data_IF_640823392137
#
_entry.id   IF_640823392137
#
_cell.length_a   1.000
_cell.length_b   1.000
_cell.length_c   1.000
_cell.angle_alpha   90.00
_cell.angle_beta   90.00
_cell.angle_gamma   90.00
#
_symmetry.space_group_name_H-M   'P 1'
#
loop_
_entity.id
_entity.type
_entity.pdbx_description
1 polymer ?
#
# COMPACT_ATOMS: atom_id res chain seq x y z
N UNK A 1 31.34 11.85 -17.12
CA UNK A 1 30.34 11.48 -17.11
C UNK A 1 30.25 10.02 -17.82
N UNK A 2 31.46 9.86 -19.00
CA UNK A 2 32.16 8.27 -18.90
C UNK A 2 32.30 7.41 -17.98
N UNK A 3 32.70 7.49 -16.61
CA UNK A 3 32.99 6.51 -15.96
C UNK A 3 31.70 5.79 -14.94
N UNK A 4 30.76 6.83 -14.68
CA UNK A 4 29.87 6.66 -14.15
C UNK A 4 28.60 5.59 -15.33
N UNK A 5 29.14 6.11 -16.36
CA UNK A 5 28.05 5.34 -17.56
C UNK A 5 28.68 3.58 -17.46
N UNK A 6 29.91 3.37 -17.02
CA UNK A 6 30.20 2.06 -16.63
C UNK A 6 29.99 1.29 -16.03
N UNK A 7 29.71 2.06 -14.66
CA UNK A 7 29.32 1.41 -13.63
C UNK A 7 28.06 1.28 -13.20
N UNK A 8 26.83 1.96 -13.74
CA UNK A 8 25.80 1.47 -14.19
C UNK A 8 25.44 0.33 -15.27
N UNK A 9 26.29 0.03 -16.17
CA UNK A 9 26.36 -1.06 -16.81
C UNK A 9 26.47 -2.08 -16.30
N UNK A 10 27.98 -1.76 -15.56
CA UNK A 10 28.03 -3.41 -15.04
C UNK A 10 27.67 -3.64 -13.38
N UNK A 11 26.55 -2.55 -13.09
CA UNK A 11 25.66 -3.10 -12.03
C UNK A 11 24.69 -3.49 -12.68
N UNK A 12 24.38 -3.33 -14.15
CA UNK A 12 23.02 -3.91 -14.99
C UNK A 12 23.30 -5.37 -15.03
N UNK A 13 24.46 -5.91 -15.25
CA UNK A 13 25.12 -7.06 -15.17
C UNK A 13 24.69 -7.66 -13.90
N UNK A 14 24.84 -7.38 -13.01
CA UNK A 14 24.61 -7.84 -11.48
C UNK A 14 22.79 -7.56 -11.21
N UNK A 15 22.14 -7.15 -11.85
CA UNK A 15 20.46 -6.87 -11.99
C UNK A 15 19.55 -7.79 -12.76
N UNK A 16 20.33 -8.70 -13.74
CA UNK A 16 19.63 -9.47 -14.29
C UNK A 16 19.49 -11.20 -13.52
N UNK A 17 18.28 -11.03 -12.86
CA UNK A 17 17.61 -12.65 -12.44
C UNK A 17 16.45 -11.52 -11.41
N UNK A 18 15.85 -13.17 -11.06
CA UNK A 18 14.73 -12.89 -10.58
C UNK A 18 15.16 -13.12 -8.75
N UNK A 19 16.16 -12.57 -8.58
CA UNK A 19 16.91 -12.54 -7.47
C UNK A 19 16.54 -11.21 -6.30
N UNK A 20 16.18 -11.43 -5.12
CA UNK A 20 16.30 -10.17 -4.30
C UNK A 20 17.43 -9.33 -3.95
N UNK A 21 17.53 -8.06 -4.62
CA UNK A 21 19.01 -6.84 -4.72
C UNK A 21 18.45 -5.77 -3.42
N UNK A 22 19.06 -5.68 -2.76
CA UNK A 22 19.46 -4.53 -2.35
C UNK A 22 21.05 -3.76 -3.16
N UNK A 23 20.88 -2.30 -3.42
CA UNK A 23 22.07 -1.82 -3.92
C UNK A 23 21.65 -0.34 -3.62
N UNK A 24 22.84 -0.01 -2.04
CA UNK A 24 22.75 1.03 -1.20
C UNK A 24 24.25 1.39 -1.56
N UNK A 25 24.37 3.02 -1.47
CA UNK A 25 25.53 3.65 -1.43
C UNK A 25 25.46 5.16 -1.83
N UNK A 26 26.74 5.79 -2.09
CA UNK A 26 26.85 7.31 -2.46
C UNK A 26 26.44 7.32 -4.49
N UNK A 27 25.79 7.01 -5.10
CA UNK A 27 25.43 7.47 -6.29
C UNK A 27 25.98 8.79 -6.84
N UNK A 28 26.17 10.01 -6.20
CA UNK A 28 26.57 11.17 -6.82
C UNK A 28 25.60 11.59 -7.44
N UNK A 29 24.22 11.79 -7.05
CA UNK A 29 23.50 12.04 -8.02
C UNK A 29 21.94 12.96 -7.70
N UNK A 30 21.81 13.61 -7.98
CA UNK A 30 20.55 14.68 -7.97
C UNK A 30 19.40 14.36 -8.76
N UNK A 31 18.45 14.04 -8.61
CA UNK A 31 17.16 13.86 -9.37
C UNK A 31 16.10 14.69 -9.30
N UNK A 32 16.01 15.51 -8.12
CA UNK A 32 15.34 16.92 -7.97
C UNK A 32 15.82 18.03 -7.33
N UNK A 33 15.10 19.46 -7.49
CA UNK A 33 15.37 20.52 -6.65
C UNK A 33 15.23 20.34 -5.32
N UNK A 34 14.01 19.44 -5.04
CA UNK A 34 13.71 19.31 -3.63
C UNK A 34 15.04 18.39 -2.86
N UNK A 35 15.57 17.39 -3.55
CA UNK A 35 17.00 16.95 -2.89
C UNK A 35 18.67 17.78 -2.89
N UNK A 36 18.05 19.07 -3.45
CA UNK A 36 19.51 19.91 -2.90
C UNK A 36 19.27 21.31 -2.34
N UNK A 37 20.15 21.65 -1.49
CA UNK A 37 19.92 22.71 -0.98
C UNK A 37 21.55 23.85 -1.13
N UNK A 38 20.74 25.02 -1.81
CA UNK A 38 22.46 25.90 -1.69
C UNK A 38 22.56 25.49 -3.07
N UNK A 39 24.02 26.66 -2.92
CA UNK A 39 24.57 26.60 -4.09
C UNK A 39 23.65 26.72 -5.84
N UNK A 40 24.13 26.47 -6.88
CA UNK A 40 23.62 26.65 -8.24
C UNK A 40 22.58 25.53 -7.90
N UNK A 41 21.83 26.36 -8.54
CA UNK A 41 19.55 25.68 -8.97
C UNK A 41 19.62 24.19 -9.24
N UNK A 42 19.27 23.44 -9.32
CA UNK A 42 19.09 21.97 -9.99
C UNK A 42 19.16 22.15 -11.34
N UNK A 43 19.71 21.71 -12.41
CA UNK A 43 19.45 21.33 -13.17
C UNK A 43 18.85 19.79 -14.31
N UNK A 44 18.17 19.20 -14.38
CA UNK A 44 18.00 17.77 -15.01
C UNK A 44 19.01 17.46 -15.87
N UNK A 45 19.78 17.30 -15.60
CA UNK A 45 21.22 16.56 -16.42
C UNK A 45 21.35 15.15 -16.76
N UNK A 46 21.96 14.97 -17.73
CA UNK A 46 22.06 13.38 -18.68
C UNK A 46 22.26 12.91 -17.35
N UNK A 47 23.33 13.22 -16.50
CA UNK A 47 23.89 11.85 -15.69
C UNK A 47 22.37 11.51 -14.57
N UNK A 48 21.28 12.39 -14.46
CA UNK A 48 20.25 12.29 -13.48
C UNK A 48 19.23 11.61 -14.57
N UNK A 49 18.89 11.52 -15.44
CA UNK A 49 18.37 10.92 -16.81
C UNK A 49 18.66 9.73 -16.91
N UNK A 50 20.20 9.46 -16.73
CA UNK A 50 20.95 8.47 -16.82
C UNK A 50 20.38 7.28 -15.76
N UNK A 51 20.31 7.56 -14.81
CA UNK A 51 20.32 7.42 -13.40
C UNK A 51 18.80 6.68 -13.21
N UNK A 52 17.93 7.73 -13.52
CA UNK A 52 16.26 7.40 -13.76
C UNK A 52 16.20 6.73 -14.58
N UNK A 53 16.40 6.30 -15.42
CA UNK A 53 16.21 4.95 -16.79
C UNK A 53 17.00 4.03 -15.80
N UNK A 54 18.29 3.79 -15.68
CA UNK A 54 18.87 2.70 -14.91
C UNK A 54 17.92 1.67 -13.91
N UNK A 55 17.35 3.40 -13.37
CA UNK A 55 16.42 2.34 -11.99
C UNK A 55 15.55 2.07 -12.58
N UNK A 56 14.65 2.40 -13.86
CA UNK A 56 13.33 1.83 -14.23
C UNK A 56 14.12 0.71 -14.99
N UNK A 57 15.09 0.59 -15.61
CA UNK A 57 15.28 -0.81 -16.48
C UNK A 57 15.44 -1.90 -15.61
N UNK A 58 16.66 -1.40 -14.72
CA UNK A 58 16.41 -2.93 -13.17
C UNK A 58 15.17 -2.80 -12.20
N UNK A 59 14.37 -2.50 -12.39
CA UNK A 59 12.99 -2.59 -11.60
C UNK A 59 13.55 -1.94 -10.10
N UNK A 60 14.45 -1.21 -9.80
CA UNK A 60 14.67 -0.62 -8.78
C UNK A 60 14.29 0.46 -8.17
N UNK A 61 13.40 0.09 -6.71
CA UNK A 61 13.14 1.27 -6.28
C UNK A 61 13.40 2.33 -4.89
N UNK A 62 13.43 3.30 -4.84
CA UNK A 62 14.27 3.75 -3.84
C UNK A 62 13.24 3.09 -2.42
N UNK A 63 14.18 3.06 -1.38
CA UNK A 63 13.59 2.84 -0.01
C UNK A 63 13.20 4.23 0.83
N UNK A 64 12.19 4.58 0.94
CA UNK A 64 12.02 5.94 1.88
C UNK A 64 12.73 5.92 2.99
N UNK A 65 13.71 7.45 3.05
CA UNK A 65 14.53 7.56 3.81
C UNK A 65 13.88 8.47 5.10
N UNK A 66 14.16 7.96 6.59
CA UNK A 66 13.61 9.24 7.73
C UNK A 66 14.88 9.71 7.99
N UNK A 67 14.65 10.70 8.74
CA UNK A 67 15.59 11.78 9.39
C UNK A 67 16.01 12.97 8.51
N UNK A 68 17.19 13.67 8.60
CA UNK A 68 17.66 14.25 8.03
C UNK A 68 17.32 14.41 6.51
N UNK A 69 16.56 15.44 5.55
CA UNK A 69 16.37 15.20 4.34
C UNK A 69 17.72 14.79 3.35
N UNK A 70 19.10 15.31 3.80
CA UNK A 70 19.98 15.05 2.95
C UNK A 70 21.08 14.34 3.48
N UNK A 71 21.99 13.98 2.46
CA UNK A 71 23.09 12.73 2.67
C UNK A 71 24.30 13.55 2.81
N UNK A 72 24.40 14.53 2.17
CA UNK A 72 25.56 15.22 2.19
C UNK A 72 25.97 16.79 2.19
N UNK A 73 27.00 17.01 2.97
CA UNK A 73 26.81 18.71 3.33
C UNK A 73 28.63 18.86 2.70
N UNK A 74 28.64 20.00 2.23
CA UNK A 74 30.01 20.58 1.67
C UNK A 74 30.53 21.33 3.34
N UNK A 75 29.91 21.03 4.28
CA UNK A 75 30.77 21.79 5.45
C UNK A 75 30.72 23.13 5.47
N UNK A 76 30.46 23.96 4.71
CA UNK A 76 30.56 25.70 4.35
C UNK A 76 29.10 25.98 5.26
N UNK A 77 29.17 27.14 5.76
CA UNK A 77 28.43 28.20 6.48
C UNK A 77 27.47 29.02 5.35
N UNK A 78 26.24 29.46 6.16
CA UNK A 78 25.86 30.90 4.80
C UNK A 78 25.27 31.07 3.94
N UNK A 79 25.71 31.70 3.01
CA UNK A 79 25.51 31.48 1.41
C UNK A 79 25.89 30.21 1.19
N UNK A 80 27.18 29.74 1.32
CA UNK A 80 28.38 28.98 0.49
C UNK A 80 27.81 27.48 1.24
N UNK A 81 26.90 27.56 1.79
CA UNK A 81 26.14 26.15 2.40
C UNK A 81 25.79 25.48 1.28
N UNK A 82 26.02 24.40 0.85
CA UNK A 82 25.26 23.37 0.04
C UNK A 82 25.25 22.00 0.66
N UNK A 83 24.23 21.22 0.59
CA UNK A 83 23.41 20.36 0.79
C UNK A 83 22.78 19.23 0.23
N UNK A 84 23.25 18.28 -0.40
CA UNK A 84 22.71 17.10 -1.23
C UNK A 84 22.02 15.86 -0.75
N UNK A 85 21.23 15.08 -1.35
CA UNK A 85 20.87 13.56 -1.16
C UNK A 85 20.98 13.07 -2.33
N UNK A 86 22.75 12.44 -1.79
CA UNK A 86 23.20 11.39 -2.47
C UNK A 86 23.32 9.96 -2.36
N UNK A 87 23.26 9.97 -0.82
CA UNK A 87 23.56 8.21 -0.65
C UNK A 87 21.91 7.99 -0.97
N UNK A 88 21.72 6.77 -1.12
CA UNK A 88 20.58 6.31 -1.78
C UNK A 88 20.37 4.26 -1.34
N UNK A 89 19.21 4.07 -1.10
CA UNK A 89 19.49 2.59 -0.62
C UNK A 89 17.76 2.21 -1.65
N UNK A 90 18.26 1.07 -2.71
CA UNK A 90 17.23 0.33 -3.79
C UNK A 90 16.82 -1.11 -3.31
N UNK A 91 15.94 -1.27 -3.99
CA UNK A 91 15.52 -2.65 -3.57
C UNK A 91 14.72 -2.89 -4.85
N UNK A 92 14.41 -3.95 -5.56
CA UNK A 92 13.82 -4.39 -6.47
C UNK A 92 12.60 -5.58 -6.01
N UNK A 93 11.71 -5.46 -7.06
CA UNK A 93 10.07 -6.07 -6.76
C UNK A 93 10.58 -7.39 -6.25
N UNK A 94 11.12 -8.29 -6.37
CA UNK A 94 11.89 -9.57 -6.10
C UNK A 94 12.40 -9.55 -4.21
N UNK A 95 12.94 -8.19 -4.17
CA UNK A 95 12.86 -8.02 -2.65
C UNK A 95 11.76 -7.63 -1.71
N UNK A 96 11.43 -6.41 -3.09
CA UNK A 96 10.00 -6.47 -1.59
C UNK A 96 8.35 -7.06 -1.83
N UNK A 97 9.17 -8.40 -2.47
CA UNK A 97 7.86 -9.32 -1.93
C UNK A 97 7.97 -9.97 -0.49
N UNK A 98 9.72 -10.19 -0.32
CA UNK A 98 9.79 -10.69 0.74
C UNK A 98 9.82 -9.64 1.89
N UNK A 99 10.41 -8.90 1.46
CA UNK A 99 10.50 -7.83 2.83
C UNK A 99 9.68 -7.03 3.19
N UNK A 100 8.69 -6.75 4.25
CA UNK A 100 7.49 -6.30 4.21
C UNK A 100 7.21 -4.77 4.69
N UNK A 101 8.19 -4.93 5.34
CA UNK A 101 8.95 -3.42 5.53
C UNK A 101 10.03 -3.07 5.47
N UNK A 102 10.68 -2.16 4.76
CA UNK A 102 12.30 -1.37 4.43
C UNK A 102 12.41 -0.40 4.45
N UNK A 103 13.27 0.28 6.04
CA UNK A 103 13.76 1.97 6.07
C UNK A 103 14.94 1.80 6.19
N UNK A 104 15.27 3.13 5.45
CA UNK A 104 16.43 4.06 5.64
C UNK A 104 16.14 4.95 6.65
N UNK A 105 16.92 4.93 7.61
CA UNK A 105 17.29 6.09 8.60
C UNK A 105 18.86 6.70 8.24
N UNK A 106 18.69 8.25 8.50
CA UNK A 106 20.07 9.11 8.01
C UNK A 106 20.33 9.25 9.61
N UNK A 107 21.60 8.35 10.12
CA UNK A 107 21.99 8.58 10.91
C UNK A 107 22.88 10.41 11.28
N UNK A 108 23.43 10.56 12.42
CA UNK A 108 24.13 11.43 12.69
C UNK A 108 25.55 12.06 11.69
N UNK A 109 25.84 12.68 11.32
CA UNK A 109 27.13 13.31 11.00
C UNK A 109 28.23 13.11 12.45
N UNK A 110 29.04 12.17 12.34
CA UNK A 110 29.78 12.38 13.56
C UNK A 110 31.02 12.89 12.70
N UNK A 111 32.36 12.71 11.92
CA UNK A 111 33.51 12.43 11.41
C UNK A 111 33.60 12.68 9.62
N UNK A 112 32.28 12.67 9.26
CA UNK A 112 32.18 12.64 7.55
C UNK A 112 31.02 14.42 6.68
N UNK A 113 31.05 14.47 5.52
CA UNK A 113 30.60 15.53 5.18
C UNK A 113 29.46 14.88 4.55
N UNK A 114 29.18 13.12 4.49
CA UNK A 114 28.20 12.59 4.24
C UNK A 114 27.31 12.06 5.87
N UNK A 115 26.54 11.98 5.94
CA UNK A 115 25.26 11.01 6.99
C UNK A 115 25.37 9.71 6.38
N UNK A 116 25.95 9.16 7.21
CA UNK A 116 25.48 7.00 7.37
C UNK A 116 23.96 6.77 7.19
N UNK A 117 23.90 6.06 6.17
CA UNK A 117 22.39 5.49 6.02
C UNK A 117 22.51 4.36 6.61
N UNK A 118 21.27 3.90 6.99
CA UNK A 118 21.39 2.55 7.55
C UNK A 118 19.76 2.10 7.51
N UNK A 119 19.71 1.06 6.44
CA UNK A 119 19.21 0.22 6.09
C UNK A 119 18.42 -0.66 7.28
N UNK A 120 16.98 -1.02 7.88
CA UNK A 120 16.48 -1.18 8.62
C UNK A 120 15.20 -2.30 7.41
N UNK A 121 15.60 -3.48 7.98
CA UNK A 121 14.91 -4.58 7.16
C UNK A 121 13.76 -5.16 8.33
N UNK A 122 12.62 -5.03 8.35
CA UNK A 122 11.49 -5.71 9.75
C UNK A 122 11.07 -6.54 8.67
N UNK A 123 11.13 -7.61 9.95
CA UNK A 123 10.04 -9.14 9.59
C UNK A 123 8.56 -8.97 9.78
N UNK A 124 7.57 -9.16 9.07
CA UNK A 124 6.48 -8.96 10.23
C UNK A 124 6.02 -9.70 11.50
N UNK A 125 6.18 -8.81 12.71
CA UNK A 125 5.29 -8.90 13.24
C UNK A 125 4.40 -9.69 13.36
N UNK A 126 4.14 -10.99 14.16
CA UNK A 126 2.97 -11.61 13.93
C UNK A 126 1.43 -10.73 14.80
N UNK A 127 1.31 -9.59 13.95
CA UNK A 127 0.14 -8.90 14.30
C UNK A 127 -0.90 -9.89 14.31
N UNK A 128 -1.63 -9.94 14.84
CA UNK A 128 -3.60 -10.36 14.94
C UNK A 128 -3.70 -9.61 13.54
N UNK A 129 -3.73 -10.96 12.72
CA UNK A 129 -4.61 -10.18 11.61
C UNK A 129 -5.77 -9.51 11.92
N UNK A 130 -5.69 -8.10 11.60
CA UNK A 130 -6.99 -7.59 11.74
C UNK A 130 -7.93 -7.65 10.46
N UNK A 131 -8.81 -8.53 10.46
CA UNK A 131 -9.98 -9.14 9.73
C UNK A 131 -10.17 -7.51 9.19
N UNK A 132 -10.09 -7.33 7.75
CA UNK A 132 -10.77 -6.49 6.82
C UNK A 132 -11.95 -6.14 5.76
N UNK A 133 -12.58 -5.95 6.00
CA UNK A 133 -13.43 -6.14 4.66
C UNK A 133 -12.88 -6.54 3.22
N UNK A 134 -13.13 -7.51 2.34
CA UNK A 134 -12.31 -7.23 1.44
C UNK A 134 -13.72 -7.26 0.15
N UNK A 135 -13.71 -6.15 -0.99
CA UNK A 135 -14.35 -5.73 -2.03
C UNK A 135 -15.30 -7.44 -3.06
N UNK A 136 -14.14 -7.84 -2.81
CA UNK A 136 -14.22 -9.36 -4.11
C UNK A 136 -15.31 -10.00 -3.09
N UNK A 137 -15.75 -9.94 -1.95
CA UNK A 137 -17.25 -10.85 -1.00
C UNK A 137 -18.27 -10.29 -1.77
N UNK A 138 -18.39 -8.94 -2.01
CA UNK A 138 -19.65 -8.63 -2.60
C UNK A 138 -19.99 -9.39 -3.94
N UNK A 139 -18.83 -9.67 -5.19
CA UNK A 139 -18.78 -10.31 -6.24
C UNK A 139 -19.61 -12.10 -5.99
N UNK A 140 -19.52 -12.48 -4.65
CA UNK A 140 -20.33 -13.52 -4.80
C UNK A 140 -21.79 -13.56 -4.21
N UNK A 141 -22.72 -14.24 -5.21
CA UNK A 141 -23.96 -14.10 -4.44
C UNK A 141 -24.47 -14.67 -3.24
N UNK A 142 -23.66 -15.81 -3.03
CA UNK A 142 -23.15 -16.16 -1.39
C UNK A 142 -23.49 -15.34 -0.30
N UNK A 143 -22.50 -13.87 -0.74
CA UNK A 143 -21.74 -13.23 0.65
C UNK A 143 -23.24 -12.60 1.11
N UNK A 144 -24.51 -11.61 0.11
CA UNK A 144 -25.71 -11.39 0.34
C UNK A 144 -26.52 -12.01 1.31
N UNK A 145 -26.39 -13.55 1.21
CA UNK A 145 -27.52 -14.17 1.81
C UNK A 145 -26.90 -14.57 3.67
N UNK A 146 -25.67 -14.61 3.37
CA UNK A 146 -24.51 -14.64 4.55
C UNK A 146 -24.91 -13.81 5.37
N UNK A 147 -24.52 -12.21 4.71
CA UNK A 147 -24.59 -10.86 5.30
C UNK A 147 -26.01 -10.88 6.35
N UNK A 148 -27.11 -10.78 5.26
CA UNK A 148 -28.37 -11.09 5.60
C UNK A 148 -28.76 -11.83 7.36
N UNK A 149 -28.73 -13.64 6.72
CA UNK A 149 -28.66 -14.28 8.08
C UNK A 149 -27.88 -13.98 9.13
N UNK A 150 -26.50 -13.15 9.18
CA UNK A 150 -25.97 -12.83 10.23
C UNK A 150 -26.41 -11.07 10.85
N UNK A 151 -26.78 -10.10 9.79
CA UNK A 151 -27.47 -8.83 10.38
C UNK A 151 -28.25 -8.84 10.77
N UNK A 152 -29.11 -9.98 10.82
CA UNK A 152 -30.60 -9.91 11.37
C UNK A 152 -30.91 -10.68 12.86
N UNK A 153 -29.72 -10.98 13.38
CA UNK A 153 -29.13 -11.83 14.32
C UNK A 153 -29.92 -10.71 15.48
N UNK A 154 -30.62 -11.25 16.66
CA UNK A 154 -31.37 -10.68 17.69
C UNK A 154 -29.97 -10.34 18.54
N UNK A 155 -29.73 -8.86 18.69
CA UNK A 155 -28.88 -8.43 19.92
C UNK A 155 -29.20 -7.42 20.79
N UNK A 156 -28.58 -7.16 22.30
CA UNK A 156 -28.99 -6.57 23.40
C UNK A 156 -27.97 -5.73 23.63
N UNK A 157 -28.19 -4.50 23.86
CA UNK A 157 -27.77 -3.38 24.05
C UNK A 157 -27.83 -1.90 23.79
N UNK A 158 -26.86 -0.93 24.51
CA UNK A 158 -27.16 0.46 23.37
C UNK A 158 -27.12 0.08 21.67
N UNK A 159 -27.60 1.42 21.31
CA UNK A 159 -27.78 0.93 19.74
C UNK A 159 -26.44 1.25 19.21
N UNK A 160 -25.36 1.88 19.84
CA UNK A 160 -24.04 1.93 19.60
C UNK A 160 -23.01 0.77 19.26
N UNK A 161 -23.28 0.27 20.29
CA UNK A 161 -22.85 -1.62 21.08
C UNK A 161 -23.53 -2.37 19.91
N UNK A 162 -24.63 -1.89 19.65
CA UNK A 162 -25.75 -3.16 18.48
C UNK A 162 -24.55 -3.01 17.74
N UNK A 163 -25.13 -1.56 16.77
CA UNK A 163 -24.63 -1.62 15.50
C UNK A 163 -22.83 -2.43 15.44
N UNK A 164 -22.05 -1.77 16.19
CA UNK A 164 -20.80 -2.13 16.10
C UNK A 164 -20.94 -3.70 16.60
N UNK A 165 -21.81 -4.32 17.56
CA UNK A 165 -21.29 -5.52 17.36
C UNK A 165 -22.51 -6.31 16.23
N UNK A 166 -23.10 -6.21 15.14
CA UNK A 166 -23.63 -6.37 13.82
C UNK A 166 -22.27 -6.51 12.97
N UNK A 167 -21.88 -5.33 12.67
CA UNK A 167 -20.56 -4.88 11.95
C UNK A 167 -19.68 -5.64 11.90
N UNK A 168 -19.17 -5.95 13.50
CA UNK A 168 -18.23 -7.03 13.60
C UNK A 168 -18.05 -8.33 13.40
N UNK A 169 -19.67 -9.19 13.94
CA UNK A 169 -19.91 -10.27 13.59
C UNK A 169 -19.88 -10.92 11.86
N UNK A 170 -20.94 -10.13 11.07
CA UNK A 170 -20.65 -9.76 9.68
C UNK A 170 -19.31 -9.71 9.34
N UNK A 171 -18.39 -9.06 9.88
CA UNK A 171 -16.86 -9.12 9.29
C UNK A 171 -16.73 -9.95 9.36
N UNK A 172 -16.46 -11.35 10.49
CA UNK A 172 -15.72 -12.38 10.91
C UNK A 172 -16.55 -13.37 9.92
N UNK A 173 -17.78 -13.46 9.68
CA UNK A 173 -18.97 -14.37 8.92
C UNK A 173 -18.33 -14.46 7.65
N UNK A 174 -18.21 -13.48 6.87
CA UNK A 174 -18.06 -12.90 5.73
C UNK A 174 -16.08 -13.57 5.34
N UNK A 175 -15.35 -13.12 6.24
CA UNK A 175 -13.83 -13.54 6.61
C UNK A 175 -13.96 -14.93 6.60
N UNK A 176 -14.41 -16.09 7.49
CA UNK A 176 -14.17 -17.36 7.58
C UNK A 176 -14.88 -18.11 6.30
N UNK A 177 -16.21 -17.37 5.62
CA UNK A 177 -16.59 -18.10 4.69
C UNK A 177 -15.96 -17.98 3.35
N UNK A 178 -15.28 -16.75 3.33
CA UNK A 178 -14.38 -16.87 2.36
C UNK A 178 -13.35 -17.56 2.61
N UNK A 179 -12.50 -17.56 3.26
CA UNK A 179 -11.73 -18.39 3.89
C UNK A 179 -11.79 -19.60 3.49
N UNK A 180 -13.28 -20.29 3.75
CA UNK A 180 -13.55 -22.00 3.93
C UNK A 180 -13.87 -21.99 2.57
N UNK A 181 -14.64 -21.24 1.54
CA UNK A 181 -15.33 -21.33 0.11
C UNK A 181 -14.11 -21.39 -0.69
N UNK A 182 -13.05 -19.82 -0.69
CA UNK A 182 -12.15 -19.88 -1.70
C UNK A 182 -10.85 -19.57 -1.17
N UNK A 183 -10.25 -21.08 -1.06
CA UNK A 183 -8.67 -21.34 -1.32
C UNK A 183 -8.10 -20.13 -1.97
N UNK A 184 -6.67 -19.38 -2.24
CA UNK A 184 -6.23 -18.74 -2.97
C UNK A 184 -6.56 -18.03 -4.19
N UNK A 185 -6.72 -17.09 -4.63
CA UNK A 185 -7.51 -16.87 -5.35
C UNK A 185 -6.36 -17.22 -7.03
N UNK A 186 -5.23 -16.71 -6.43
CA UNK A 186 -4.07 -16.96 -7.65
C UNK A 186 -3.66 -18.60 -7.76
N UNK A 187 -4.14 -19.88 -6.88
CA UNK A 187 -4.35 -21.36 -7.24
C UNK A 187 -5.26 -21.50 -7.99
N UNK A 188 -6.48 -20.85 -7.90
CA UNK A 188 -7.97 -21.08 -8.46
C UNK A 188 -7.45 -20.45 -9.85
N UNK A 189 -7.41 -19.53 -10.28
CA UNK A 189 -6.55 -18.87 -11.60
C UNK A 189 -5.73 -20.15 -11.88
N UNK A 190 -4.48 -20.48 -11.29
CA UNK A 190 -3.58 -21.35 -12.40
C UNK A 190 -4.41 -22.36 -12.28
N UNK A 191 -4.79 -23.07 -11.26
CA UNK A 191 -5.75 -24.22 -11.99
C UNK A 191 -7.01 -23.99 -13.21
N UNK A 192 -7.28 -23.02 -13.04
CA UNK A 192 -8.17 -22.87 -14.45
C UNK A 192 -7.42 -22.54 -15.82
N UNK A 193 -6.31 -21.83 -15.57
CA UNK A 193 -5.28 -22.17 -16.88
C UNK A 193 -4.87 -23.25 -17.36
N UNK A 194 -5.13 -24.24 -16.15
CA UNK A 194 -3.94 -25.57 -16.43
C UNK A 194 -5.08 -26.59 -17.38
N UNK A 195 -6.47 -26.35 -16.73
CA UNK A 195 -7.47 -27.08 -17.34
C UNK A 195 -7.74 -26.60 -18.47
N UNK A 196 -7.78 -24.81 -18.84
CA UNK A 196 -7.79 -24.77 -20.25
C UNK A 196 -6.71 -25.07 -21.29
N UNK A 197 -5.47 -25.02 -20.59
CA UNK A 197 -4.49 -25.74 -21.58
C UNK A 197 -4.51 -27.64 -22.23
N UNK A 198 -4.94 -28.06 -21.11
CA UNK A 198 -5.49 -29.61 -21.20
C UNK A 198 -6.53 -29.36 -22.15
N UNK A 199 -7.40 -28.56 -22.62
CA UNK A 199 -8.50 -29.16 -23.96
C UNK A 199 -7.66 -28.14 -24.97
N UNK A 200 -6.83 -27.18 -24.58
CA UNK A 200 -6.40 -26.82 -25.86
C UNK A 200 -4.84 -27.85 -27.04
N UNK A 201 -4.71 -28.86 -25.53
CA UNK A 201 -3.84 -29.72 -26.53
C UNK A 201 -4.56 -30.89 -26.82
N UNK A 202 -5.44 -31.55 -26.25
CA UNK A 202 -6.51 -32.02 -27.16
C UNK A 202 -7.29 -31.76 -28.13
N UNK A 203 -7.21 -30.43 -28.79
CA UNK A 203 -7.63 -29.64 -29.41
C UNK A 203 -6.95 -29.87 -30.48
N UNK A 204 -5.73 -29.77 -30.45
CA UNK A 204 -4.18 -29.79 -31.22
C UNK A 204 -3.61 -31.61 -31.97
N UNK A 205 -4.55 -32.28 -31.02
CA UNK A 205 -3.69 -33.46 -31.73
C UNK A 205 -5.32 -34.18 -32.50
N UNK A 206 -6.56 -33.27 -32.30
CA UNK A 206 -8.03 -33.83 -32.88
C UNK A 206 -8.67 -33.22 -32.88
N UNK A 207 -10.08 -33.16 -33.04
CA UNK A 207 -11.14 -32.15 -33.16
C UNK A 207 -11.79 -32.32 -32.11
N UNK A 208 -12.62 -31.47 -31.06
CA UNK A 208 -12.77 -31.43 -29.90
C UNK A 208 -14.51 -31.76 -30.23
N UNK A 209 -14.53 -32.50 -29.09
CA UNK A 209 -15.90 -32.77 -28.97
C UNK A 209 -17.06 -31.65 -28.79
N UNK A 210 -18.46 -31.74 -29.34
CA UNK A 210 -18.84 -30.61 -28.75
C UNK A 210 -19.26 -30.24 -27.07
N UNK A 211 -19.21 -31.01 -26.41
CA UNK A 211 -19.01 -30.95 -24.88
C UNK A 211 -18.08 -30.40 -24.32
N UNK A 212 -16.82 -31.00 -24.89
CA UNK A 212 -15.63 -30.51 -24.61
C UNK A 212 -15.45 -28.93 -24.61
N UNK A 213 -15.83 -28.53 -26.12
CA UNK A 213 -16.01 -27.19 -26.25
C UNK A 213 -16.68 -26.28 -25.62
N UNK A 214 -17.78 -26.67 -25.12
CA UNK A 214 -18.88 -26.02 -23.53
C UNK A 214 -17.82 -26.24 -22.37
N UNK A 215 -17.54 -26.81 -22.32
CA UNK A 215 -16.56 -27.19 -21.09
C UNK A 215 -15.20 -25.85 -21.39
N UNK A 216 -14.95 -26.06 -22.12
CA UNK A 216 -13.42 -24.75 -22.52
C UNK A 216 -14.26 -23.54 -22.29
N UNK A 217 -15.45 -23.45 -22.77
CA UNK A 217 -16.28 -22.09 -23.47
C UNK A 217 -16.37 -21.56 -21.65
N UNK A 218 -17.07 -22.74 -20.97
CA UNK A 218 -17.46 -22.34 -19.51
C UNK A 218 -15.92 -22.14 -18.86
N UNK A 219 -15.04 -22.61 -19.02
CA UNK A 219 -13.57 -22.77 -18.37
C UNK A 219 -12.81 -21.33 -18.23
N UNK A 220 -13.27 -20.50 -19.86
CA UNK A 220 -12.62 -19.01 -20.20
C UNK A 220 -13.22 -18.42 -19.44
N UNK A 221 -14.91 -18.59 -19.65
CA UNK A 221 -15.78 -17.14 -18.74
C UNK A 221 -15.18 -17.40 -17.06
N UNK A 222 -14.95 -18.69 -16.77
CA UNK A 222 -14.65 -18.76 -15.08
C UNK A 222 -13.19 -18.29 -14.69
N UNK A 223 -12.63 -18.47 -15.68
CA UNK A 223 -10.98 -17.43 -15.57
C UNK A 223 -11.47 -15.83 -15.44
N UNK A 224 -11.72 -15.61 -16.76
CA UNK A 224 -12.38 -13.96 -16.55
C UNK A 224 -13.30 -13.54 -15.24
N UNK A 225 -13.95 -13.95 -14.57
CA UNK A 225 -14.74 -13.49 -13.32
C UNK A 225 -13.57 -13.57 -12.63
N UNK A 226 -12.70 -14.88 -12.77
CA UNK A 226 -11.92 -14.89 -11.54
C UNK A 226 -10.59 -13.59 -11.80
N UNK A 227 -10.26 -13.39 -12.40
CA UNK A 227 -8.97 -12.49 -13.34
C UNK A 227 -9.84 -10.85 -12.38
N UNK A 228 -11.13 -10.84 -12.97
CA UNK A 228 -11.96 -9.69 -12.54
C UNK A 228 -11.58 -9.34 -10.90
N UNK A 229 -12.07 -10.12 -10.26
CA UNK A 229 -11.48 -10.58 -8.75
C UNK A 229 -10.54 -10.09 -7.92
N UNK A 230 -9.57 -10.27 -8.74
CA UNK A 230 -8.01 -10.44 -8.77
C UNK A 230 -7.90 -8.90 -8.88
N UNK A 231 -8.23 -8.62 -9.85
CA UNK A 231 -8.43 -7.10 -10.34
C UNK A 231 -8.80 -5.84 -9.25
N UNK A 232 -10.13 -6.52 -8.71
CA UNK A 232 -10.80 -6.25 -7.40
C UNK A 232 -9.64 -6.13 -6.11
N UNK A 233 -9.49 -7.30 -6.13
CA UNK A 233 -8.70 -7.46 -4.66
C UNK A 233 -7.29 -6.73 -4.28
N UNK A 234 -6.98 -6.15 -6.17
CA UNK A 234 -5.43 -5.69 -5.90
C UNK A 234 -5.85 -4.22 -5.62
N UNK A 235 -6.83 -3.54 -6.55
CA UNK A 235 -7.71 -2.58 -6.72
C UNK A 235 -7.22 -2.17 -5.02
N UNK A 236 -8.27 -2.70 -4.47
CA UNK A 236 -8.41 -1.51 -2.82
C UNK A 236 -7.70 -2.15 -2.38
N UNK A 237 -6.56 -2.76 -2.28
CA UNK A 237 -5.16 -3.07 -1.26
C UNK A 237 -4.25 -1.56 -2.19
N UNK A 238 -3.88 -1.36 -3.23
CA UNK A 238 -3.70 -0.31 -4.03
C UNK A 238 -4.01 0.63 -3.65
N UNK A 239 -5.77 0.95 -3.54
CA UNK A 239 -5.92 2.27 -3.33
C UNK A 239 -5.79 3.04 -4.17
N UNK A 240 -6.06 2.77 -5.59
CA UNK A 240 -5.64 3.36 -6.68
C UNK A 240 -6.95 3.43 -7.19
N UNK A 241 -7.58 4.71 -7.94
CA UNK A 241 -9.22 4.88 -8.57
C UNK A 241 -9.07 4.95 -10.08
N UNK A 242 -8.06 4.92 -10.64
CA UNK A 242 -7.67 4.82 -11.85
C UNK A 242 -6.66 3.47 -12.95
N UNK A 243 -7.43 2.79 -13.90
CA UNK A 243 -6.93 2.28 -14.83
C UNK A 243 -8.27 2.41 -16.08
N UNK A 244 -8.17 2.98 -17.19
CA UNK A 244 -8.44 2.70 -18.47
C UNK A 244 -7.48 2.05 -19.31
N UNK A 245 -7.74 1.14 -19.48
CA UNK A 245 -7.17 -0.09 -20.35
C UNK A 245 -5.86 -1.11 -19.64
N UNK A 246 -6.41 -2.40 -19.52
CA UNK A 246 -5.57 -3.25 -20.88
C UNK A 246 -4.36 -3.91 -20.72
N UNK A 247 -4.06 -3.46 -19.18
CA UNK A 247 -2.78 -4.92 -18.32
C UNK A 247 -2.85 -5.23 -17.47
N UNK A 248 -3.46 -7.01 -17.56
CA UNK A 248 -3.17 -7.40 -16.23
C UNK A 248 -2.09 -7.61 -15.36
N UNK A 249 -1.28 -6.16 -14.99
CA UNK A 249 0.19 -6.71 -14.04
C UNK A 249 -0.32 -6.42 -12.62
N UNK A 250 -0.29 -7.48 -12.14
CA UNK A 250 0.07 -7.82 -10.76
C UNK A 250 1.50 -6.97 -9.85
N UNK A 251 2.06 -7.06 -10.72
CA UNK A 251 3.62 -6.58 -10.36
C UNK A 251 3.60 -5.13 -9.37
N UNK A 252 2.91 -4.05 -10.70
CA UNK A 252 2.39 -2.66 -10.17
C UNK A 252 1.49 -2.66 -9.20
N UNK A 253 0.84 -3.83 -8.97
CA UNK A 253 -0.23 -3.07 -7.58
C UNK A 253 0.37 -4.02 -6.55
N UNK A 254 1.20 -5.00 -6.58
CA UNK A 254 2.08 -5.50 -5.54
C UNK A 254 3.18 -4.38 -4.82
N UNK A 255 3.77 -4.00 -5.85
CA UNK A 255 4.66 -2.69 -5.73
C UNK A 255 3.91 -1.73 -5.27
N UNK A 256 2.84 -1.40 -5.22
CA UNK A 256 2.07 0.30 -4.96
C UNK A 256 1.48 -0.10 -3.61
N UNK A 257 0.96 -0.88 -3.66
CA UNK A 257 0.35 -1.56 -2.73
C UNK A 257 1.47 -1.99 -1.06
N UNK A 258 3.11 -2.59 -1.51
CA UNK A 258 3.91 -2.45 -0.91
C UNK A 258 4.46 -0.84 -0.51
N UNK A 259 4.86 -0.42 -1.16
CA UNK A 259 4.98 1.17 -1.49
C UNK A 259 4.31 2.06 -0.30
N UNK A 260 2.82 1.67 -0.54
CA UNK A 260 1.79 2.42 0.31
C UNK A 260 2.06 1.66 1.83
N UNK A 261 2.30 0.69 1.86
CA UNK A 261 2.46 -0.34 3.11
C UNK A 261 3.80 0.12 4.10
N UNK A 262 4.97 0.45 3.38
CA UNK A 262 5.93 0.82 3.83
C UNK A 262 5.81 2.76 4.25
N UNK A 263 5.04 3.66 3.66
CA UNK A 263 4.75 4.85 3.52
C UNK A 263 3.79 4.86 4.91
N UNK A 264 3.06 4.09 5.35
CA UNK A 264 2.30 3.90 6.53
C UNK A 264 2.68 3.42 7.87
N UNK A 265 4.14 2.72 7.52
CA UNK A 265 4.47 2.25 8.68
C UNK A 265 4.87 3.22 9.64
N UNK A 266 4.78 3.62 10.64
CA UNK A 266 5.06 4.43 11.72
C UNK A 266 5.94 3.85 12.44
N UNK A 267 7.47 3.51 12.57
CA UNK A 267 8.43 3.09 12.94
C UNK A 267 8.55 4.08 14.01
N UNK A 268 8.28 5.16 14.35
CA UNK A 268 9.12 6.16 15.35
C UNK A 268 7.71 7.12 15.86
N UNK A 269 7.71 7.54 17.15
CA UNK A 269 6.63 8.48 17.34
C UNK A 269 7.62 9.31 17.98
N UNK A 270 7.30 10.91 18.13
CA UNK A 270 7.73 11.80 18.70
C UNK A 270 6.28 11.95 20.20
N UNK A 271 6.81 11.90 21.36
CA UNK A 271 5.88 11.84 22.64
C UNK A 271 5.92 13.58 22.95
N UNK A 272 4.95 13.77 23.77
CA UNK A 272 4.32 14.87 24.11
C UNK A 272 5.87 15.73 24.81
N UNK A 273 6.46 15.52 25.35
CA UNK A 273 7.77 15.72 25.75
C UNK A 273 9.05 16.10 25.11
N UNK A 274 8.96 15.67 23.89
CA UNK A 274 9.97 15.59 22.91
C UNK A 274 10.60 14.90 22.40
N UNK A 275 10.78 13.74 23.52
CA UNK A 275 11.50 12.71 22.85
C UNK A 275 10.73 11.56 21.76
N UNK A 276 11.87 11.34 21.22
CA UNK A 276 11.67 10.22 19.78
C UNK A 276 12.02 8.49 20.45
N UNK A 277 10.51 7.84 20.07
CA UNK A 277 10.96 6.37 20.62
C UNK A 277 10.24 5.34 19.43
N UNK A 278 11.39 4.33 19.18
CA UNK A 278 10.98 3.73 18.06
C UNK A 278 10.33 2.27 18.78
N UNK A 279 10.09 2.23 20.20
CA UNK A 279 9.41 0.81 21.23
C UNK A 279 8.45 1.06 20.50
N UNK A 280 7.50 -0.32 20.56
CA UNK A 280 6.29 -0.72 19.84
C UNK A 280 4.80 -0.05 21.07
N UNK A 281 5.55 -0.70 22.27
CA UNK A 281 4.53 -0.31 23.47
C UNK A 281 4.98 1.13 23.21
N UNK A 282 5.83 2.05 23.54
CA UNK A 282 5.44 3.40 23.38
C UNK A 282 4.55 4.19 22.40
N UNK A 283 4.93 3.97 21.10
CA UNK A 283 4.42 4.16 20.11
C UNK A 283 2.50 3.79 20.55
N UNK A 284 2.31 2.66 20.43
CA UNK A 284 0.82 2.02 20.71
C UNK A 284 0.15 3.02 21.97
N UNK A 285 0.99 3.11 23.11
CA UNK A 285 0.58 4.21 23.98
C UNK A 285 1.00 5.30 24.05
N UNK A 286 1.65 5.90 23.82
CA UNK A 286 1.42 7.01 22.61
C UNK A 286 0.17 7.57 21.70
N UNK A 287 0.06 6.95 21.23
CA UNK A 287 -1.12 7.03 19.98
C UNK A 287 -2.76 6.36 20.91
N UNK A 288 -3.12 6.02 21.82
CA UNK A 288 -3.71 5.83 23.07
C UNK A 288 -4.13 7.00 23.92
N UNK A 289 -3.08 7.27 24.26
CA UNK A 289 -3.25 8.36 25.02
C UNK A 289 -3.83 9.72 24.15
N UNK A 290 -3.09 9.96 23.18
CA UNK A 290 -3.34 11.24 22.62
C UNK A 290 -4.60 11.24 21.97
N UNK A 291 -5.45 10.57 21.39
CA UNK A 291 -6.75 10.37 21.30
C UNK A 291 -7.69 9.76 22.34
N UNK A 292 -7.04 9.47 23.67
CA UNK A 292 -8.27 9.51 24.75
C UNK A 292 -8.13 10.82 25.10
N UNK A 293 -7.12 12.00 25.14
CA UNK A 293 -7.29 13.08 25.48
C UNK A 293 -8.37 13.98 24.43
N UNK A 294 -7.88 13.72 23.48
CA UNK A 294 -8.64 13.94 21.94
C UNK A 294 -10.09 14.24 21.95
N UNK A 295 -10.37 13.11 22.48
CA UNK A 295 -11.74 12.43 22.65
C UNK A 295 -12.52 12.35 24.29
N UNK A 296 -12.10 12.82 24.95
CA UNK A 296 -11.86 13.22 26.30
C UNK A 296 -13.12 14.25 26.33
N UNK A 297 -14.64 14.25 27.20
CA UNK A 297 -15.25 15.24 27.18
C UNK A 297 -14.92 16.49 27.85
N UNK A 298 -14.81 17.59 26.54
CA UNK A 298 -14.22 19.10 27.05
C UNK A 298 -15.67 20.02 27.45
N UNK A 299 -15.45 20.64 28.70
CA UNK A 299 -16.37 21.57 28.87
C UNK A 299 -16.60 22.92 27.61
N UNK A 300 -17.35 22.88 26.53
CA UNK A 300 -17.69 23.60 25.62
C UNK A 300 -18.01 24.67 26.31
N UNK A 301 -17.44 26.37 26.32
CA UNK A 301 -17.97 27.39 26.28
C UNK A 301 -18.47 27.78 25.22
N UNK A 302 -19.94 27.58 25.29
CA UNK A 302 -20.54 28.26 24.01
C UNK A 302 -21.14 29.72 23.72
N UNK A 303 -20.33 30.63 25.16
CA UNK A 303 -20.27 32.07 24.85
C UNK A 303 -19.32 32.13 24.03
N UNK A 304 -19.94 33.32 23.12
CA UNK A 304 -20.03 34.23 21.99
C UNK A 304 -19.97 33.41 20.63
N UNK A 305 -20.39 31.79 20.80
CA UNK A 305 -20.51 30.58 19.50
C UNK A 305 -22.10 31.27 18.99
N UNK A 306 -21.56 31.54 17.79
CA UNK A 306 -23.43 31.80 16.87
C UNK A 306 -24.41 31.07 17.64
N UNK A 307 -25.36 31.97 17.71
CA UNK A 307 -26.30 31.19 17.94
C UNK A 307 -26.99 30.27 16.37
N UNK A 308 -27.06 28.93 16.33
CA UNK A 308 -26.99 28.25 15.29
C UNK A 308 -28.25 28.61 14.90
N UNK A 309 -28.56 29.73 13.65
CA UNK A 309 -29.40 31.13 12.91
C UNK A 309 -30.30 29.84 12.13
N UNK A 310 -29.91 28.62 11.81
CA UNK A 310 -30.51 27.88 10.83
C UNK A 310 -30.72 26.71 11.84
N UNK A 311 -31.58 26.48 12.63
CA UNK A 311 -31.91 24.74 13.00
C UNK A 311 -32.54 24.15 11.48
N UNK A 312 -32.11 22.74 11.70
CA UNK A 312 -32.90 22.17 10.31
C UNK A 312 -33.63 21.95 10.65
N UNK A 313 -34.93 22.41 9.29
CA UNK A 313 -35.77 22.97 9.61
C UNK A 313 -36.82 21.11 9.94
N UNK A 314 -37.46 21.43 9.83
CA UNK A 314 -38.89 20.09 10.04
C UNK A 314 -38.73 19.31 8.56
N UNK A 315 -38.88 19.77 7.54
CA UNK A 315 -38.67 19.32 6.48
C UNK A 315 -37.15 18.04 6.22
N UNK A 316 -35.92 19.36 6.87
CA UNK A 316 -34.52 18.59 6.64
C UNK A 316 -34.52 17.26 7.50
N UNK A 317 -35.15 17.62 8.64
CA UNK A 317 -34.76 16.27 9.78
C UNK A 317 -35.82 14.99 9.12
N UNK A 318 -37.04 15.46 8.73
CA UNK A 318 -37.70 14.49 8.69
C UNK A 318 -37.28 13.65 6.77
N UNK A 319 -36.43 14.88 5.63
CA UNK A 319 -35.58 13.71 4.83
C UNK A 319 -34.31 13.35 5.87
N UNK A 320 -33.78 13.83 6.55
CA UNK A 320 -32.62 12.78 7.17
C UNK A 320 -33.31 11.56 7.72
N UNK A 321 -34.16 11.74 8.36
CA UNK A 321 -34.73 10.54 9.05
C UNK A 321 -35.50 9.65 8.26
N UNK A 322 -35.48 10.09 6.61
CA UNK A 322 -36.16 8.68 6.01
C UNK A 322 -35.75 7.78 5.02
N UNK A 323 -36.19 6.80 5.13
CA UNK A 323 -35.36 5.95 4.39
C UNK A 323 -34.54 5.88 2.82
N UNK A 324 -33.18 5.63 3.05
CA UNK A 324 -32.81 6.04 1.51
C UNK A 324 -33.69 5.14 0.33
N UNK A 325 -33.46 5.97 -0.50
CA UNK A 325 -34.08 5.81 -1.94
C UNK A 325 -33.30 4.76 -2.51
N UNK A 326 -33.61 3.75 -4.17
CA UNK A 326 -32.82 3.21 -4.56
C UNK A 326 -32.02 3.71 -5.46
N UNK A 327 -31.88 5.03 -5.57
CA UNK A 327 -31.04 6.16 -6.38
C UNK A 327 -30.05 6.50 -5.83
N UNK A 328 -30.11 7.17 -4.33
CA UNK A 328 -29.46 7.20 -3.47
C UNK A 328 -28.31 5.88 -2.98
N UNK A 329 -28.91 4.83 -2.69
CA UNK A 329 -27.93 3.36 -3.03
C UNK A 329 -26.48 2.91 -4.01
#
# INVERSE_FOLDING_TARGET
MQERRKLWIDLEKHCAGNLPMVVGGDFNCVMSQTEKRGGKRFILSRGSMDFNNFMIQNDLHEVKAMGPKFSWCNNKTGNALILEKLDRCLINSCALDIIHVAVVKHLSRVASDHYLILLEIFKPLEFNRVIRYEEVWASYYGATALVRNVWFRKCRGDPASVLNLKFKRTLKALYYWSKAKFKDLNVLRDKIKSKILEIQLEESEGDLSLDKLQVLRFKINELNVTLARLNTWWRQRAKAKWMDEGDYNSSFFHAFANARRCSNWTSHIKAVDGTISEEEEVIQKTFSDFFRLKWQHRSCSLKGWPTPVNTIGMMDQNMLDAEFSREEL
#
